data_IF_416679640493
#
_entry.id   IF_416679640493
#
_cell.length_a   1.000
_cell.length_b   1.000
_cell.length_c   1.000
_cell.angle_alpha   90.00
_cell.angle_beta   90.00
_cell.angle_gamma   90.00
#
_symmetry.space_group_name_H-M   'P 1'
#
loop_
_entity.id
_entity.type
_entity.pdbx_description
1 polymer ?
#
# COMPACT_ATOMS: atom_id res chain seq x y z
N UNK A 1 1.15 -21.33 6.30
CA UNK A 1 2.81 -21.30 5.72
C UNK A 1 3.14 -19.82 5.44
N UNK A 2 2.55 -19.53 4.07
CA UNK A 2 2.49 -18.19 3.39
C UNK A 2 2.84 -17.04 4.86
N UNK A 3 1.89 -16.88 5.52
CA UNK A 3 1.86 -15.84 6.92
C UNK A 3 2.94 -15.85 7.71
N UNK A 4 3.25 -16.89 7.64
CA UNK A 4 4.45 -17.57 8.90
C UNK A 4 5.93 -16.73 8.27
N UNK A 5 6.44 -16.83 7.29
CA UNK A 5 7.13 -16.00 6.51
C UNK A 5 7.03 -15.05 6.08
N UNK A 6 5.74 -13.92 6.08
CA UNK A 6 5.51 -13.02 6.29
C UNK A 6 5.75 -12.24 7.82
N UNK A 7 5.78 -13.11 8.36
CA UNK A 7 5.71 -12.39 9.90
C UNK A 7 7.30 -12.81 10.35
N UNK A 8 7.79 -13.39 10.20
CA UNK A 8 9.42 -13.80 10.23
C UNK A 8 10.39 -13.20 9.13
N UNK A 9 9.19 -11.92 8.53
CA UNK A 9 10.18 -11.03 7.81
C UNK A 9 11.27 -11.57 6.11
N UNK A 10 10.55 -12.87 6.05
CA UNK A 10 11.31 -13.39 4.84
C UNK A 10 11.11 -12.83 3.31
N UNK A 11 11.42 -12.81 2.43
CA UNK A 11 10.80 -12.16 0.97
C UNK A 11 10.10 -13.41 0.72
N UNK A 12 9.19 -12.94 0.53
CA UNK A 12 7.66 -13.55 0.03
C UNK A 12 7.42 -12.89 -1.18
N UNK A 13 7.12 -13.42 -2.29
CA UNK A 13 6.23 -12.80 -3.19
C UNK A 13 4.92 -12.36 -3.49
N UNK A 14 4.61 -10.70 -3.28
CA UNK A 14 3.51 -10.02 -3.13
C UNK A 14 2.56 -10.56 -3.69
N UNK A 15 2.58 -11.66 -4.57
CA UNK A 15 1.22 -12.44 -5.44
C UNK A 15 0.75 -13.83 -4.41
N UNK A 16 2.12 -14.19 -3.55
CA UNK A 16 1.21 -15.13 -2.69
C UNK A 16 0.35 -15.15 -1.56
N UNK A 17 0.29 -14.03 -0.90
CA UNK A 17 -0.79 -13.10 -0.04
C UNK A 17 -1.49 -11.93 -0.44
N UNK A 18 -2.55 -11.94 0.20
CA UNK A 18 -3.81 -10.77 0.11
C UNK A 18 -3.31 -9.64 1.13
N UNK A 19 -2.57 -8.31 0.24
CA UNK A 19 -2.54 -7.01 1.24
C UNK A 19 -2.74 -5.54 0.29
N UNK A 20 -4.29 -5.93 0.56
CA UNK A 20 -4.93 -4.50 0.06
C UNK A 20 -5.44 -2.98 0.99
N UNK A 21 -4.90 -1.80 0.26
CA UNK A 21 -5.27 -0.91 1.61
C UNK A 21 -5.72 0.10 0.65
N UNK A 22 -6.93 0.91 1.14
CA UNK A 22 -7.25 1.98 0.51
C UNK A 22 -6.46 3.16 1.49
N UNK A 23 -6.17 4.45 1.05
CA UNK A 23 -5.76 5.15 1.61
C UNK A 23 -6.82 6.73 1.02
N UNK A 24 -5.99 7.29 2.32
CA UNK A 24 -6.68 8.71 2.93
C UNK A 24 -5.55 9.41 2.89
N UNK A 25 -5.50 10.66 1.36
CA UNK A 25 -4.44 11.40 1.86
C UNK A 25 -5.14 13.24 2.02
N UNK A 26 -4.12 14.33 2.43
CA UNK A 26 -5.00 15.56 3.11
C UNK A 26 -3.46 16.63 2.47
N UNK A 27 -3.51 17.22 1.93
CA UNK A 27 -3.21 18.19 1.67
C UNK A 27 -3.29 19.72 1.71
N UNK A 28 -2.79 20.83 1.64
CA UNK A 28 -3.00 22.30 1.82
C UNK A 28 -2.42 23.29 0.67
N UNK A 29 -1.76 22.23 -0.10
CA UNK A 29 -0.98 23.04 -1.10
C UNK A 29 -1.84 22.82 -2.51
N UNK A 30 -2.47 23.80 -3.00
CA UNK A 30 -3.40 23.75 -4.43
C UNK A 30 -2.92 23.29 -5.34
N UNK A 31 -1.83 22.84 -5.79
CA UNK A 31 -1.48 21.74 -6.88
C UNK A 31 -1.30 20.43 -6.47
N UNK A 32 -1.71 19.96 -5.71
CA UNK A 32 -2.39 19.06 -5.19
C UNK A 32 -3.76 18.54 -4.73
N UNK A 33 -4.84 19.54 -4.83
CA UNK A 33 -5.80 19.69 -4.26
C UNK A 33 -6.73 18.67 -4.67
N UNK A 34 -6.66 17.85 -5.85
CA UNK A 34 -7.20 16.67 -6.44
C UNK A 34 -7.39 15.45 -5.24
N UNK A 35 -5.85 15.54 -5.27
CA UNK A 35 -5.38 14.45 -3.78
C UNK A 35 -6.65 14.56 -2.41
N UNK A 36 -7.49 15.23 -2.34
CA UNK A 36 -8.31 15.91 -1.25
C UNK A 36 -9.31 15.08 -1.20
N UNK A 37 -9.80 15.05 -2.61
CA UNK A 37 -11.08 14.15 -3.08
C UNK A 37 -10.92 12.66 -4.06
N UNK A 38 -10.17 12.52 -3.84
CA UNK A 38 -9.23 11.25 -4.79
C UNK A 38 -9.50 9.97 -4.08
N UNK A 39 -10.56 9.23 -4.30
CA UNK A 39 -10.04 7.71 -3.87
C UNK A 39 -8.85 6.89 -4.42
N UNK A 40 -7.91 6.47 -3.26
CA UNK A 40 -6.87 5.85 -3.91
C UNK A 40 -7.05 4.32 -2.60
N UNK A 41 -6.37 3.34 -3.83
CA UNK A 41 -6.54 1.95 -3.52
C UNK A 41 -4.97 1.68 -3.81
N UNK A 42 -4.55 0.69 -2.68
CA UNK A 42 -3.08 0.25 -2.69
C UNK A 42 -2.76 -1.17 -2.61
N UNK A 43 -1.53 -1.80 -3.09
CA UNK A 43 -0.80 -3.38 -3.01
C UNK A 43 0.04 -3.40 -2.33
N UNK A 44 -0.06 -3.78 -1.13
CA UNK A 44 1.32 -3.92 -0.27
C UNK A 44 2.50 -5.14 -0.17
N UNK A 45 3.76 -4.75 -0.06
CA UNK A 45 4.91 -5.80 -0.16
C UNK A 45 5.32 -5.62 1.54
N UNK A 46 4.77 -6.76 2.41
CA UNK A 46 6.19 -6.37 3.25
C UNK A 46 7.37 -6.51 3.23
N UNK A 47 8.47 -6.21 3.74
CA UNK A 47 9.84 -5.77 3.70
C UNK A 47 9.94 -6.65 5.40
N UNK A 48 11.43 -6.86 6.04
CA UNK A 48 12.04 -7.34 6.92
C UNK A 48 11.20 -6.02 8.04
N UNK A 49 11.48 -4.89 7.96
CA UNK A 49 11.98 -3.57 8.39
C UNK A 49 10.48 -2.99 7.95
N UNK A 50 10.14 -2.76 7.21
CA UNK A 50 9.31 -1.74 6.18
C UNK A 50 8.34 -2.22 5.55
N UNK A 51 7.01 -1.54 4.96
CA UNK A 51 6.41 -1.81 3.95
C UNK A 51 6.21 -0.69 2.58
N UNK A 52 6.22 -1.57 1.58
CA UNK A 52 6.21 -1.37 0.54
C UNK A 52 4.67 -0.85 0.02
N UNK A 53 4.34 0.07 -0.61
CA UNK A 53 2.80 0.30 -1.01
C UNK A 53 2.90 1.01 -2.46
N UNK A 54 2.62 0.53 -3.73
CA UNK A 54 2.26 1.26 -4.33
C UNK A 54 0.91 1.55 -4.44
N UNK A 55 0.30 2.79 -4.62
CA UNK A 55 -0.63 3.88 -4.50
C UNK A 55 -1.04 3.90 -5.68
N UNK A 56 -2.29 3.73 -5.93
CA UNK A 56 -3.49 3.82 -7.48
C UNK A 56 -4.65 4.86 -7.24
N UNK A 57 -4.54 5.72 -7.73
CA UNK A 57 -5.65 6.86 -8.43
C UNK A 57 -6.31 6.39 -8.94
N UNK A 58 -7.96 6.12 -8.43
CA UNK A 58 -9.37 5.48 -8.90
C UNK A 58 -9.82 6.73 -9.88
N UNK A 59 -10.21 6.97 -11.26
CA UNK A 59 -10.50 7.86 -12.18
C UNK A 59 -12.06 6.98 -12.81
#
# INVERSE_FOLDING_TARGET
AVMARVAAGEAVDPSEYYMRTHARLETGDARYEWVNRTLFVGTGQRLKRAVSIDLFALR
#
